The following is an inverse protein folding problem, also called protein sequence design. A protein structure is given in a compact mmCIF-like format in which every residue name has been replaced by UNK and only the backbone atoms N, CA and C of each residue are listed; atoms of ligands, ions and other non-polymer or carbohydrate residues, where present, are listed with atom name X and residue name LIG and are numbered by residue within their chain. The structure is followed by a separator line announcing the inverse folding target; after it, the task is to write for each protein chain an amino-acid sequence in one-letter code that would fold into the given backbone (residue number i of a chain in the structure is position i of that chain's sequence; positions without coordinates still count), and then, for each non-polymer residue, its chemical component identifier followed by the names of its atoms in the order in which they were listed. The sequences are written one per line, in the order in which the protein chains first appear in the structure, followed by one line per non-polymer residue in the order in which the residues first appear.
data_IF_975919006820
#
_entry.id   IF_975919006820
#
_cell.length_a   1.000
_cell.length_b   1.000
_cell.length_c   1.000
_cell.angle_alpha   90.00
_cell.angle_beta   90.00
_cell.angle_gamma   90.00
#
_symmetry.space_group_name_H-M   'P 1'
#
loop_
_entity.id
_entity.type
_entity.pdbx_description
1 polymer ?
#
# COMPACT_ATOMS: atom_id res chain seq x y z
N UNK A 1 9.48 1.08 5.75
CA UNK A 1 9.56 1.25 4.03
C UNK A 1 8.86 1.97 3.28
N UNK A 2 7.04 2.42 4.14
CA UNK A 2 6.49 2.82 3.27
C UNK A 2 7.29 4.94 3.98
N UNK A 3 7.44 5.23 4.97
CA UNK A 3 8.02 6.66 5.09
C UNK A 3 9.18 6.73 4.20
N UNK A 4 9.84 5.55 4.16
CA UNK A 4 10.75 6.11 3.01
C UNK A 4 10.92 6.30 1.51
N UNK A 5 9.88 5.48 0.81
CA UNK A 5 9.57 6.04 -0.18
C UNK A 5 8.90 7.72 -0.39
N UNK A 6 8.07 7.73 0.56
CA UNK A 6 7.45 9.22 0.67
C UNK A 6 9.07 10.12 0.89
N UNK A 7 9.91 10.06 1.82
CA UNK A 7 10.53 10.82 1.99
C UNK A 7 11.61 11.20 0.83
N UNK A 8 11.66 10.07 -0.16
CA UNK A 8 12.28 9.99 -0.92
C UNK A 8 12.59 11.36 -2.47
N UNK A 9 13.48 11.57 -3.31
CA UNK A 9 13.89 12.18 -3.88
C UNK A 9 12.74 12.31 -5.37
N UNK A 10 12.21 10.87 -5.75
CA UNK A 10 11.23 10.13 -6.79
C UNK A 10 10.34 11.29 -6.59
N UNK A 11 9.56 12.36 -7.73
CA UNK A 11 8.11 12.44 -8.23
C UNK A 11 6.90 12.02 -8.09
N UNK A 12 7.29 10.60 -8.18
CA UNK A 12 6.04 9.71 -7.58
C UNK A 12 6.50 9.05 -6.85
N UNK A 13 5.29 8.31 -5.40
CA UNK A 13 5.34 7.53 -4.66
C UNK A 13 4.35 6.47 -4.59
N UNK A 14 4.65 4.96 -5.24
CA UNK A 14 3.34 4.58 -5.02
C UNK A 14 3.51 3.41 -4.24
N UNK A 15 2.59 3.35 -3.37
CA UNK A 15 2.51 1.89 -1.94
C UNK A 15 1.51 1.06 -2.19
N UNK A 16 1.76 -0.77 -2.33
CA UNK A 16 0.64 -1.41 -2.59
C UNK A 16 -0.65 -1.13 -1.54
N UNK A 17 -1.67 -1.42 -1.88
CA UNK A 17 -2.62 -1.07 -1.02
C UNK A 17 -2.54 -2.16 0.20
N UNK A 18 -1.78 -3.52 0.37
CA UNK A 18 -1.51 -4.63 1.08
C UNK A 18 -0.51 -3.93 2.22
N UNK A 19 0.38 -3.16 1.50
CA UNK A 19 1.55 -2.26 2.49
C UNK A 19 0.43 -1.33 4.23
N UNK A 20 -0.31 -0.84 2.93
CA UNK A 20 -1.14 0.38 3.78
C UNK A 20 -1.90 -0.36 5.08
N UNK A 21 -2.33 -1.56 4.31
CA UNK A 21 -3.45 -2.90 5.25
C UNK A 21 -2.47 -3.51 6.56
N UNK A 22 -1.15 -3.80 6.27
CA UNK A 22 -0.11 -4.10 7.00
C UNK A 22 -0.28 -5.44 6.83
N UNK A 23 -0.95 -6.17 5.77
CA UNK A 23 -0.79 -7.80 5.41
C UNK A 23 1.01 -8.18 5.54
N UNK A 24 0.64 -9.29 6.05
CA UNK A 24 1.96 -10.26 5.39
C UNK A 24 1.53 -11.04 4.24
N UNK A 25 2.78 -11.70 3.88
CA UNK A 25 2.77 -12.28 2.65
C UNK A 25 2.13 -13.63 2.44
N UNK A 26 1.09 -14.18 3.35
CA UNK A 26 0.11 -15.19 3.23
C UNK A 26 -1.70 -14.63 2.75
N UNK A 27 -1.03 -13.19 3.45
CA UNK A 27 -2.53 -12.23 3.40
C UNK A 27 -2.47 -11.81 1.89
N UNK A 28 -1.48 -11.18 1.27
CA UNK A 28 -1.25 -9.86 0.84
C UNK A 28 -0.54 -10.33 -0.19
N UNK A 29 -0.09 -11.02 -1.07
CA UNK A 29 0.81 -11.37 -1.76
C UNK A 29 0.13 -11.38 -3.05
N UNK A 30 -0.19 -10.86 -4.30
CA UNK A 30 -0.77 -10.45 -5.55
C UNK A 30 -0.37 -11.63 -6.00
N UNK A 31 1.28 -11.52 -6.47
CA UNK A 31 1.92 -12.49 -7.36
C UNK A 31 3.26 -13.30 -7.02
N UNK A 32 3.32 -14.38 -7.11
CA UNK A 32 4.42 -15.67 -6.80
C UNK A 32 5.11 -15.89 -8.60
N UNK A 33 5.88 -14.90 -9.34
CA UNK A 33 6.68 -15.35 -10.65
C UNK A 33 6.71 -17.20 -10.29
N UNK A 34 6.43 -18.07 -11.01
CA UNK A 34 6.50 -19.37 -11.73
C UNK A 34 6.27 -19.96 -10.74
N UNK A 35 4.91 -19.35 -9.91
CA UNK A 35 4.03 -20.29 -9.33
C UNK A 35 2.76 -20.95 -10.54
N UNK A 36 1.97 -21.98 -10.57
CA UNK A 36 0.87 -21.67 -11.45
C UNK A 36 -0.42 -21.06 -10.95
N UNK A 37 -0.87 -21.53 -9.81
CA UNK A 37 -1.67 -21.46 -9.27
C UNK A 37 -1.80 -20.45 -7.86
N UNK A 38 -3.12 -19.61 -7.59
CA UNK A 38 -3.42 -19.29 -6.39
C UNK A 38 -2.39 -17.35 -6.64
N UNK A 39 -2.34 -17.71 -8.05
CA UNK A 39 -1.99 -15.72 -7.91
C UNK A 39 -3.52 -14.92 -8.40
N UNK A 40 -3.26 -13.86 -8.34
CA UNK A 40 -4.24 -13.05 -8.97
C UNK A 40 -5.68 -12.74 -7.87
N UNK A 41 -5.53 -13.46 -7.07
CA UNK A 41 -6.96 -13.84 -6.33
C UNK A 41 -7.28 -13.33 -4.90
N UNK A 42 -6.21 -11.65 -4.51
CA UNK A 42 -6.07 -11.16 -3.74
C UNK A 42 -7.17 -9.99 -3.97
N UNK A 43 -8.22 -9.87 -3.07
CA UNK A 43 -8.90 -8.62 -2.77
C UNK A 43 -8.87 -7.47 -1.89
N UNK A 44 -9.61 -6.06 -2.00
CA UNK A 44 -9.17 -5.66 -1.40
C UNK A 44 -10.60 -5.88 -0.17
N UNK A 45 -10.70 -6.06 1.51
CA UNK A 45 -12.20 -6.15 1.78
C UNK A 45 -12.74 -5.07 1.93
N UNK A 46 -14.00 -5.17 1.61
CA UNK A 46 -14.89 -4.66 1.26
C UNK A 46 -15.02 -3.12 2.71
N UNK A 47 -14.44 -3.20 3.46
CA UNK A 47 -14.45 -1.97 4.24
C UNK A 47 -12.76 -1.61 4.50
N UNK A 48 -11.95 -1.75 3.76
CA UNK A 48 -10.72 -1.54 3.37
C UNK A 48 -9.97 -0.08 3.72
N UNK A 49 -11.57 0.99 3.89
CA UNK A 49 -11.32 2.23 3.40
C UNK A 49 -11.85 3.09 4.93
N UNK A 50 -11.26 2.76 6.14
CA UNK A 50 -11.14 3.22 7.12
C UNK A 50 -10.61 4.37 7.34
N UNK A 51 -11.71 5.14 7.81
CA UNK A 51 -11.38 6.60 8.82
C UNK A 51 -9.83 7.09 9.50
N UNK A 52 -9.17 5.91 9.80
CA UNK A 52 -7.94 5.46 10.48
C UNK A 52 -7.09 5.56 9.07
N UNK A 53 -7.23 4.95 8.15
CA UNK A 53 -6.50 4.75 7.22
C UNK A 53 -6.36 5.60 6.12
N UNK A 54 -7.60 6.52 6.16
CA UNK A 54 -7.54 7.31 4.96
C UNK A 54 -6.61 8.51 5.84
N UNK A 55 -7.04 8.82 6.90
CA UNK A 55 -6.03 9.76 7.61
C UNK A 55 -4.56 9.51 8.18
N UNK A 56 -4.36 8.76 8.04
CA UNK A 56 -3.33 8.02 8.09
C UNK A 56 -2.22 8.65 6.71
N UNK A 57 -2.80 8.08 5.38
CA UNK A 57 -2.16 8.50 4.42
C UNK A 57 -2.11 10.02 3.95
N UNK A 58 -3.22 10.47 4.03
CA UNK A 58 -3.09 12.10 4.17
C UNK A 58 -2.03 12.65 4.78
N UNK A 59 -1.50 12.23 6.19
CA UNK A 59 -0.80 12.76 6.98
C UNK A 59 0.79 12.23 6.18
N UNK A 60 1.16 11.45 5.61
CA UNK A 60 2.08 11.09 4.85
C UNK A 60 2.02 11.84 3.44
N UNK A 61 1.00 12.03 2.67
CA UNK A 61 1.26 12.93 1.75
C UNK A 61 1.20 14.88 2.28
N UNK A 62 0.90 14.92 3.24
CA UNK A 62 1.34 16.38 3.86
C UNK A 62 2.69 16.75 4.72
N UNK A 63 3.06 15.58 5.34
CA UNK A 63 4.23 15.58 6.15
C UNK A 63 5.66 15.16 4.94
N UNK A 64 5.06 15.18 3.64
CA UNK A 64 6.55 14.87 2.41
C UNK A 64 6.19 15.55 1.38
N UNK A 65 5.52 16.32 1.37
CA UNK A 65 4.88 17.60 0.54
C UNK A 65 4.36 17.00 -0.58
N UNK A 66 3.21 16.14 -0.64
CA UNK A 66 3.15 15.02 -1.63
C UNK A 66 1.17 15.42 -2.00
N UNK A 67 1.14 16.22 -1.86
CA UNK A 67 -0.53 17.23 -1.52
C UNK A 67 -0.41 18.16 -3.12
N UNK A 68 -1.02 17.92 -3.88
CA UNK A 68 -1.20 18.77 -4.95
C UNK A 68 -2.72 19.58 -4.56
#
# INVERSE_FOLDING_TARGET
MIKLAFDSIAELAVIPLQDWLLLGNEEGRMNTPSVAQGNWVWRAPSNYASKKLISTIKRFNVRSHREK
#
